data_IF_451952065025
#
_entry.id   IF_451952065025
#
_cell.length_a   1.000
_cell.length_b   1.000
_cell.length_c   1.000
_cell.angle_alpha   90.00
_cell.angle_beta   90.00
_cell.angle_gamma   90.00
#
_symmetry.space_group_name_H-M   'P 1'
#
loop_
_entity.id
_entity.type
_entity.pdbx_description
1 polymer ?
#
# COMPACT_ATOMS: atom_id res chain seq x y z
N UNK A 1 1.51 -15.44 -3.42
CA UNK A 1 2.26 -14.57 -1.96
C UNK A 1 1.95 -13.39 -2.60
N UNK A 2 1.53 -12.58 -0.81
CA UNK A 2 1.54 -11.20 -1.29
C UNK A 2 1.65 -10.74 -0.27
N UNK A 3 2.25 -9.19 -0.52
CA UNK A 3 3.49 -8.74 0.33
C UNK A 3 3.01 -7.26 0.54
N UNK A 4 2.91 -7.00 2.11
CA UNK A 4 2.70 -5.79 2.71
C UNK A 4 3.26 -4.74 3.95
N UNK A 5 2.94 -3.20 2.69
CA UNK A 5 3.49 -2.59 3.53
C UNK A 5 3.01 -1.48 3.77
N UNK A 6 3.00 -0.72 5.35
CA UNK A 6 3.48 -1.42 6.57
C UNK A 6 2.40 -2.04 7.19
N UNK A 7 2.02 -3.01 8.08
CA UNK A 7 0.55 -3.79 8.17
C UNK A 7 0.13 -3.55 9.42
N UNK A 8 0.83 -2.94 10.78
CA UNK A 8 0.45 -2.95 11.95
C UNK A 8 -0.95 -2.64 12.13
N UNK A 9 -1.45 -1.44 11.33
CA UNK A 9 -3.09 -0.67 11.81
C UNK A 9 -3.12 -0.41 10.51
N UNK A 10 -4.32 0.32 10.57
CA UNK A 10 -5.25 0.86 9.26
C UNK A 10 -5.63 0.08 8.26
N UNK A 11 -5.42 0.56 7.01
CA UNK A 11 -5.69 -0.33 5.68
C UNK A 11 -4.77 -1.69 5.58
N UNK A 12 -3.65 -1.19 6.09
CA UNK A 12 -2.31 -2.77 5.80
C UNK A 12 -3.02 -3.82 6.48
N UNK A 13 -3.37 -3.72 7.86
CA UNK A 13 -4.03 -4.81 8.64
C UNK A 13 -5.32 -5.41 7.86
N UNK A 14 -6.18 -4.50 7.49
CA UNK A 14 -7.29 -4.84 6.92
C UNK A 14 -7.09 -5.26 5.58
N UNK A 15 -6.27 -5.40 4.83
CA UNK A 15 -6.02 -6.03 3.55
C UNK A 15 -5.48 -7.74 3.78
N UNK A 16 -4.38 -7.48 4.70
CA UNK A 16 -4.22 -9.13 5.17
C UNK A 16 -5.43 -10.08 5.90
N UNK A 17 -6.01 -9.20 6.73
CA UNK A 17 -7.45 -10.19 6.93
C UNK A 17 -8.45 -10.73 6.10
N UNK A 18 -8.51 -9.47 4.87
CA UNK A 18 -9.45 -9.33 3.93
C UNK A 18 -8.87 -11.06 3.30
N UNK A 19 -7.93 -10.50 2.79
CA UNK A 19 -6.85 -11.90 1.82
C UNK A 19 -6.94 -13.43 2.32
N UNK A 20 -6.53 -13.24 3.67
CA UNK A 20 -6.42 -14.72 4.81
C UNK A 20 -7.61 -15.08 4.86
N UNK A 21 -9.21 -14.87 4.79
CA UNK A 21 -10.25 -14.53 5.02
C UNK A 21 -10.47 -15.08 3.56
N UNK A 22 -10.40 -14.39 2.42
CA UNK A 22 -11.08 -14.81 1.34
C UNK A 22 -10.02 -15.36 0.12
N UNK A 23 -8.95 -15.30 0.88
CA UNK A 23 -8.03 -16.37 -0.44
C UNK A 23 -7.57 -17.23 0.40
N UNK A 24 -7.64 -18.53 0.42
CA UNK A 24 -7.52 -19.99 1.19
C UNK A 24 -6.10 -19.78 1.12
N UNK A 25 -5.62 -20.02 -0.33
CA UNK A 25 -4.26 -20.31 -0.59
C UNK A 25 -3.15 -19.23 -0.74
N UNK A 26 -3.96 -18.42 -0.16
CA UNK A 26 -3.04 -16.98 -0.49
C UNK A 26 -2.07 -17.65 0.87
N UNK A 27 -0.58 -17.18 0.83
CA UNK A 27 0.11 -16.55 1.89
C UNK A 27 0.42 -14.90 1.81
N UNK A 28 0.24 -14.53 3.00
CA UNK A 28 0.52 -13.43 3.54
C UNK A 28 1.87 -12.71 4.10
N UNK A 29 2.85 -11.92 3.30
CA UNK A 29 3.72 -11.24 4.04
C UNK A 29 3.80 -9.90 4.53
N UNK A 30 3.11 -9.66 5.80
CA UNK A 30 3.26 -8.56 6.55
C UNK A 30 4.61 -8.30 6.82
N UNK A 31 5.00 -6.99 6.43
CA UNK A 31 5.77 -6.19 7.22
C UNK A 31 5.36 -4.87 8.06
N UNK A 32 6.69 -4.48 8.90
CA UNK A 32 6.44 -3.21 9.92
C UNK A 32 7.42 -3.38 10.67
N UNK A 33 7.94 -2.00 11.77
CA UNK A 33 8.81 -1.49 12.36
C UNK A 33 9.55 -2.35 13.82
N UNK A 34 8.10 -2.70 13.98
CA UNK A 34 8.45 -3.81 15.28
C UNK A 34 7.44 -5.12 15.30
N UNK A 35 7.67 -5.90 14.38
CA UNK A 35 6.97 -7.12 14.36
C UNK A 35 6.85 -7.61 16.08
N UNK A 36 7.63 -7.70 16.72
CA UNK A 36 7.58 -8.59 18.15
C UNK A 36 6.09 -7.86 18.78
N UNK A 37 5.48 -6.32 18.48
CA UNK A 37 4.79 -6.08 18.93
C UNK A 37 3.39 -6.03 17.82
N UNK A 38 3.50 -6.82 16.93
CA UNK A 38 2.46 -7.21 16.43
C UNK A 38 1.28 -8.22 16.92
N UNK A 39 0.03 -7.35 17.41
CA UNK A 39 -1.04 -8.03 18.33
C UNK A 39 -1.78 -9.21 17.44
N UNK A 40 -2.21 -8.64 16.30
CA UNK A 40 -2.34 -9.95 14.98
C UNK A 40 -1.73 -10.96 14.48
N UNK A 41 -2.10 -12.04 14.98
CA UNK A 41 -1.88 -13.41 14.87
C UNK A 41 -2.63 -14.42 14.02
N UNK A 42 -2.18 -14.83 13.07
CA UNK A 42 -3.64 -15.76 12.24
C UNK A 42 -3.11 -17.20 12.63
N UNK A 43 -3.89 -18.12 12.98
CA UNK A 43 -3.83 -19.66 13.12
C UNK A 43 -2.99 -19.84 11.92
N UNK A 44 -2.40 -20.71 12.00
CA UNK A 44 -0.98 -21.43 10.65
C UNK A 44 0.01 -20.52 9.94
N UNK A 45 0.57 -21.22 9.12
CA UNK A 45 1.95 -20.78 8.81
C UNK A 45 1.93 -19.89 7.58
N UNK A 46 0.85 -19.28 7.21
CA UNK A 46 -0.09 -18.33 6.22
C UNK A 46 0.46 -16.48 6.40
N UNK A 47 0.73 -16.51 7.16
CA UNK A 47 1.07 -15.12 8.00
C UNK A 47 2.53 -15.03 8.73
N UNK A 48 3.15 -14.48 7.61
CA UNK A 48 4.84 -14.25 8.23
C UNK A 48 4.94 -12.69 8.40
N UNK A 49 4.97 -11.94 9.62
CA UNK A 49 5.67 -10.64 10.24
C UNK A 49 6.83 -10.23 10.00
N UNK A 50 7.86 -9.36 9.33
CA UNK A 50 8.76 -9.42 9.02
C UNK A 50 9.30 -7.97 9.48
N UNK A 51 10.05 -7.46 9.79
CA UNK A 51 10.91 -6.47 10.60
C UNK A 51 11.12 -5.58 8.92
N UNK A 52 10.46 -4.28 9.10
CA UNK A 52 10.59 -2.81 7.70
C UNK A 52 11.97 -2.60 7.56
N UNK A 53 12.76 -2.53 8.35
CA UNK A 53 14.36 -2.04 8.30
C UNK A 53 15.49 -2.97 8.05
N UNK A 54 15.28 -4.01 6.83
CA UNK A 54 15.92 -4.73 6.27
C UNK A 54 16.17 -4.52 5.03
N UNK A 55 17.77 -3.84 5.04
CA UNK A 55 18.26 -4.22 3.39
C UNK A 55 18.34 -5.86 3.52
N UNK A 56 17.43 -6.33 2.27
CA UNK A 56 17.37 -7.92 2.13
C UNK A 56 16.42 -8.36 2.97
N UNK A 57 14.91 -7.29 2.83
CA UNK A 57 14.01 -7.90 2.57
C UNK A 57 13.24 -8.77 1.63
N UNK A 58 13.41 -8.23 0.39
CA UNK A 58 13.25 -8.82 -0.61
C UNK A 58 14.45 -10.19 -1.12
N UNK A 59 15.55 -9.98 -0.47
CA UNK A 59 16.53 -11.70 -0.24
C UNK A 59 15.56 -12.56 0.58
N UNK A 60 15.29 -12.37 1.50
CA UNK A 60 14.67 -13.49 2.93
C UNK A 60 13.03 -13.55 2.26
N UNK A 61 12.58 -12.83 1.17
CA UNK A 61 11.14 -13.14 0.77
C UNK A 61 11.56 -14.02 -0.54
N UNK A 62 12.76 -13.85 -0.94
CA UNK A 62 13.05 -14.69 -2.36
C UNK A 62 13.51 -15.88 -1.65
N UNK A 63 14.10 -16.12 -0.67
CA UNK A 63 14.98 -17.46 -0.16
C UNK A 63 13.30 -18.12 0.56
N UNK A 64 12.87 -17.73 1.31
CA UNK A 64 11.57 -18.53 2.14
C UNK A 64 10.52 -18.54 1.36
N UNK A 65 10.36 -17.90 0.62
CA UNK A 65 9.10 -18.12 -0.52
C UNK A 65 9.00 -18.30 -2.07
N UNK A 66 10.19 -17.94 -2.16
CA UNK A 66 10.57 -18.20 -3.78
C UNK A 66 10.14 -16.73 -4.61
N UNK A 67 8.74 -16.66 -5.01
CA UNK A 67 7.86 -15.38 -5.59
C UNK A 67 7.18 -14.81 -4.98
N UNK A 68 6.83 -13.43 -5.76
CA UNK A 68 5.98 -12.75 -4.99
C UNK A 68 4.47 -12.37 -6.46
N UNK A 69 3.48 -12.41 -6.33
CA UNK A 69 2.16 -12.75 -6.94
C UNK A 69 1.47 -11.08 -6.50
N UNK A 70 1.58 -10.23 -5.92
CA UNK A 70 1.13 -9.08 -5.34
C UNK A 70 1.81 -7.96 -4.41
N UNK A 71 1.91 -7.11 -4.51
CA UNK A 71 2.63 -6.26 -3.31
C UNK A 71 1.82 -5.22 -3.13
N UNK A 72 1.44 -4.45 -2.17
CA UNK A 72 0.57 -3.18 -1.60
C UNK A 72 1.64 -2.38 -0.74
N UNK A 73 1.47 -1.29 -1.57
CA UNK A 73 2.52 -0.13 -0.98
C UNK A 73 1.37 0.50 -0.09
N UNK A 74 1.22 0.53 1.32
CA UNK A 74 0.01 1.07 1.72
C UNK A 74 0.68 2.26 2.84
N UNK A 75 1.89 2.53 3.02
CA UNK A 75 2.32 3.60 3.92
C UNK A 75 2.13 5.00 3.70
N UNK A 76 1.63 5.74 4.31
CA UNK A 76 1.31 6.45 4.55
C UNK A 76 2.07 7.56 5.72
N UNK A 77 2.01 9.07 5.50
CA UNK A 77 2.22 9.59 7.03
C UNK A 77 1.91 11.25 6.05
N UNK A 78 0.87 11.92 6.67
CA UNK A 78 0.56 13.69 6.55
C UNK A 78 1.87 14.66 7.16
N UNK A 79 2.80 14.26 7.85
CA UNK A 79 3.76 15.27 8.23
C UNK A 79 4.70 15.01 9.66
N UNK A 80 5.82 14.86 10.08
CA UNK A 80 6.50 14.82 10.77
C UNK A 80 6.08 14.52 12.12
N UNK A 81 4.90 16.37 12.50
CA UNK A 81 4.01 16.37 13.45
C UNK A 81 3.41 15.34 14.25
N UNK A 82 2.89 14.46 12.90
CA UNK A 82 1.43 13.37 12.90
C UNK A 82 0.05 14.37 12.68
N UNK A 83 0.00 15.41 12.01
CA UNK A 83 -0.77 16.54 11.73
C UNK A 83 -0.71 17.01 10.22
N UNK A 84 -1.38 16.45 9.24
CA UNK A 84 -0.95 17.14 8.10
C UNK A 84 -0.80 19.09 7.79
N UNK A 85 -0.11 19.18 7.11
CA UNK A 85 -0.55 21.12 6.92
C UNK A 85 -1.39 21.64 6.57
N UNK A 86 -2.23 22.24 7.18
CA UNK A 86 -3.47 22.37 7.42
C UNK A 86 -3.69 24.06 6.97
N UNK A 87 -2.82 24.45 6.81
CA UNK A 87 -2.29 25.99 6.26
C UNK A 87 -1.10 26.35 5.40
N UNK A 88 -1.02 27.00 4.24
CA UNK A 88 0.16 27.06 3.41
C UNK A 88 1.36 27.60 4.38
N UNK A 89 1.54 28.27 5.24
CA UNK A 89 1.79 28.72 6.35
C UNK A 89 3.09 27.91 7.45
N UNK A 90 1.67 26.28 7.44
CA UNK A 90 2.34 25.28 8.24
C UNK A 90 3.30 24.38 7.17
N UNK A 91 4.01 24.94 6.10
CA UNK A 91 4.95 24.51 4.88
C UNK A 91 5.93 24.36 5.10
N UNK A 92 6.56 23.56 5.66
CA UNK A 92 8.50 23.73 5.74
C UNK A 92 8.98 22.85 4.68
N UNK A 93 10.50 23.06 4.41
CA UNK A 93 10.64 21.98 3.43
C UNK A 93 11.53 21.05 3.86
N UNK A 94 12.02 20.95 5.23
CA UNK A 94 12.04 19.60 6.11
C UNK A 94 10.61 18.89 6.54
N UNK A 95 9.77 19.08 6.47
CA UNK A 95 8.20 18.67 6.68
C UNK A 95 8.03 18.09 5.19
N UNK A 96 7.55 18.73 3.70
CA UNK A 96 7.48 17.95 2.65
C UNK A 96 9.21 17.22 2.49
N UNK A 97 9.81 17.42 2.29
CA UNK A 97 11.36 16.34 2.34
C UNK A 97 10.76 15.12 3.01
N UNK A 98 10.40 15.15 4.28
CA UNK A 98 10.26 14.03 5.47
C UNK A 98 8.94 13.15 4.64
N UNK A 99 7.76 13.79 4.20
CA UNK A 99 6.63 13.26 3.88
C UNK A 99 6.80 12.73 2.49
N UNK A 100 7.49 13.15 1.64
CA UNK A 100 7.69 12.64 0.11
C UNK A 100 8.58 10.88 0.32
N UNK A 101 9.87 11.79 1.14
CA UNK A 101 10.52 10.71 1.43
C UNK A 101 9.98 9.11 1.99
N UNK A 102 8.81 9.39 3.07
CA UNK A 102 8.49 8.18 3.42
C UNK A 102 7.15 7.58 2.43
N UNK A 103 6.43 8.53 1.69
CA UNK A 103 5.34 8.16 0.93
C UNK A 103 5.50 8.22 -0.11
N UNK A 104 6.68 8.62 -1.13
CA UNK A 104 6.61 8.54 -2.42
C UNK A 104 7.87 7.64 -2.47
N UNK A 105 9.36 8.22 -1.84
CA UNK A 105 10.41 7.25 -2.26
C UNK A 105 10.40 6.38 -1.71
N UNK A 106 9.96 5.64 -0.50
CA UNK A 106 9.63 4.73 0.03
C UNK A 106 8.64 3.40 -0.91
N UNK A 107 7.90 3.52 -1.25
CA UNK A 107 7.10 2.60 -2.22
C UNK A 107 8.02 2.34 -3.15
N UNK A 108 8.25 3.61 -4.22
CA UNK A 108 8.94 3.61 -4.92
C UNK A 108 10.88 2.56 -5.02
N UNK A 109 11.34 2.87 -3.85
CA UNK A 109 12.78 1.53 -3.44
C UNK A 109 11.87 0.46 -2.99
N UNK A 110 10.93 0.61 -2.59
CA UNK A 110 10.37 -1.19 -2.33
C UNK A 110 10.18 -1.89 -3.90
N UNK A 111 9.19 -1.39 -4.50
CA UNK A 111 8.64 -1.67 -5.78
C UNK A 111 9.91 -1.91 -6.27
N UNK A 112 11.10 -1.44 -6.48
CA UNK A 112 12.66 -1.53 -6.89
C UNK A 112 12.89 -2.83 -6.59
N UNK A 113 13.24 -3.01 -5.18
CA UNK A 113 13.78 -3.70 -4.77
C UNK A 113 13.48 -5.47 -4.70
N UNK A 114 11.78 -5.57 -5.02
CA UNK A 114 11.04 -6.88 -4.93
C UNK A 114 10.44 -7.10 -6.26
N UNK A 115 11.25 -5.83 -7.37
CA UNK A 115 10.68 -6.36 -8.97
C UNK A 115 11.42 -7.25 -9.68
N UNK A 116 12.38 -8.19 -8.93
CA UNK A 116 13.39 -9.07 -9.27
C UNK A 116 12.65 -10.42 -8.79
N UNK A 117 11.82 -10.15 -8.24
CA UNK A 117 11.09 -11.92 -7.28
C UNK A 117 9.41 -11.54 -7.72
N UNK A 118 9.00 -10.37 -8.45
CA UNK A 118 7.98 -10.76 -8.65
C UNK A 118 7.75 -11.59 -10.01
N UNK A 119 6.78 -12.75 -9.82
CA UNK A 119 6.37 -13.07 -11.43
C UNK A 119 7.11 -13.27 -12.33
N UNK A 120 8.17 -14.22 -12.30
CA UNK A 120 9.20 -14.69 -13.64
C UNK A 120 9.40 -13.56 -14.68
N UNK A 121 10.71 -13.70 -14.66
CA UNK A 121 11.31 -12.04 -15.47
C UNK A 121 10.73 -11.68 -17.15
N UNK A 122 9.46 -12.73 -17.56
CA UNK A 122 8.42 -12.03 -19.03
C UNK A 122 7.10 -12.14 -18.14
N UNK A 123 6.70 -11.76 -17.34
CA UNK A 123 5.85 -11.70 -16.98
C UNK A 123 5.41 -10.00 -16.85
N UNK A 124 3.99 -9.88 -17.36
CA UNK A 124 3.79 -8.20 -17.52
C UNK A 124 2.88 -7.98 -16.01
N UNK A 125 3.25 -6.89 -15.69
CA UNK A 125 2.76 -6.67 -14.40
C UNK A 125 2.29 -5.08 -14.03
N UNK A 126 1.05 -5.63 -13.75
CA UNK A 126 -0.43 -4.35 -13.56
C UNK A 126 0.62 -3.29 -12.39
N UNK A 127 0.36 -2.11 -12.58
CA UNK A 127 0.79 -1.45 -11.55
C UNK A 127 -0.12 -0.04 -11.16
N UNK A 128 -1.15 0.12 -10.56
CA UNK A 128 -2.03 1.03 -10.27
C UNK A 128 -1.81 1.53 -8.73
N UNK A 129 -2.62 2.65 -9.02
CA UNK A 129 -2.97 3.80 -7.91
C UNK A 129 -4.36 3.73 -7.31
N UNK A 130 -4.61 3.41 -6.02
CA UNK A 130 -5.88 3.30 -5.65
C UNK A 130 -6.21 4.07 -4.07
N UNK A 131 -7.30 4.73 -4.34
CA UNK A 131 -7.56 5.55 -3.91
C UNK A 131 -9.01 5.21 -2.63
N UNK A 132 -8.53 5.11 -1.31
CA UNK A 132 -9.49 4.51 -0.60
C UNK A 132 -10.77 4.76 -0.49
N UNK A 133 -10.59 6.13 -0.17
CA UNK A 133 -11.79 7.30 0.10
C UNK A 133 -11.07 7.93 1.09
N UNK A 134 -12.28 8.39 2.34
CA UNK A 134 -12.46 9.06 3.73
C UNK A 134 -12.38 7.69 4.37
N UNK A 135 -11.08 7.14 5.12
CA UNK A 135 -11.22 6.01 5.46
C UNK A 135 -11.24 5.64 7.41
N UNK A 136 -11.77 5.26 8.16
CA UNK A 136 -11.52 5.45 9.74
C UNK A 136 -10.73 4.62 10.15
N UNK A 137 -9.48 5.11 10.06
CA UNK A 137 -8.11 4.73 10.03
C UNK A 137 -7.37 5.66 11.91
N UNK A 138 -6.74 5.17 12.57
CA UNK A 138 -5.64 6.35 13.85
C UNK A 138 -4.90 7.35 12.58
N UNK A 139 -4.77 7.43 11.25
CA UNK A 139 -4.27 8.49 10.81
C UNK A 139 -5.28 9.61 10.23
N UNK A 140 -5.72 9.20 9.70
CA UNK A 140 -7.54 9.69 9.00
C UNK A 140 -8.32 10.73 10.50
N UNK A 141 -8.27 9.78 11.82
CA UNK A 141 -9.09 9.95 12.86
C UNK A 141 -9.01 12.09 13.20
N UNK A 142 -7.98 12.50 13.23
CA UNK A 142 -7.72 13.28 13.43
C UNK A 142 -8.59 15.02 12.95
N UNK A 143 -8.61 14.31 11.65
CA UNK A 143 -9.30 15.02 10.37
C UNK A 143 -10.56 14.65 10.07
N UNK A 144 -10.86 14.00 10.93
CA UNK A 144 -12.67 13.50 10.61
C UNK A 144 -13.60 14.76 10.93
N UNK A 145 -13.17 15.32 12.21
CA UNK A 145 -14.30 17.06 11.92
C UNK A 145 -14.57 17.69 10.83
N UNK A 146 -13.76 17.69 10.00
CA UNK A 146 -14.10 18.18 8.39
C UNK A 146 -14.78 17.05 7.57
N UNK A 147 -14.77 15.75 7.75
CA UNK A 147 -15.49 14.77 7.24
C UNK A 147 -16.75 14.82 6.84
N UNK A 148 -17.48 14.60 5.72
CA UNK A 148 -18.91 14.20 5.88
C UNK A 148 -19.54 12.70 6.10
N UNK A 149 -19.80 12.77 7.16
CA UNK A 149 -19.80 11.69 7.90
C UNK A 149 -20.74 9.78 7.38
N UNK A 150 -21.62 10.61 6.43
CA UNK A 150 -22.02 10.22 5.18
C UNK A 150 -20.83 9.48 4.37
N UNK A 151 -19.43 9.96 4.51
CA UNK A 151 -18.56 9.80 3.28
C UNK A 151 -17.16 8.89 3.98
N UNK A 152 -17.66 8.76 5.24
CA UNK A 152 -16.45 7.74 6.35
C UNK A 152 -16.42 6.43 6.28
N UNK A 153 -15.57 5.53 5.72
CA UNK A 153 -15.77 4.08 5.78
C UNK A 153 -15.41 3.82 7.16
N UNK A 154 -15.97 2.45 7.30
CA UNK A 154 -15.15 1.53 7.85
C UNK A 154 -13.60 0.64 7.16
N UNK A 155 -12.47 0.57 7.38
CA UNK A 155 -11.58 0.08 7.33
C UNK A 155 -11.67 -1.52 6.19
N UNK A 156 -12.97 -1.56 6.88
CA UNK A 156 -12.99 -3.51 6.14
C UNK A 156 -13.51 -3.02 4.75
N UNK A 157 -14.93 -2.06 4.77
CA UNK A 157 -15.34 -1.79 3.41
C UNK A 157 -14.90 -1.30 2.80
N UNK A 158 -13.90 -0.32 2.86
CA UNK A 158 -12.48 0.37 2.33
C UNK A 158 -11.58 -0.98 1.61
N UNK A 159 -11.03 -1.83 2.22
CA UNK A 159 -10.37 -3.13 1.74
C UNK A 159 -11.18 -4.18 0.75
N UNK A 160 -12.76 -4.16 1.08
CA UNK A 160 -13.43 -4.77 0.24
C UNK A 160 -13.42 -4.19 -1.80
N UNK A 161 -13.78 -2.55 -1.22
CA UNK A 161 -13.74 -2.18 -2.62
C UNK A 161 -12.52 -2.09 -3.26
N UNK A 162 -11.63 -1.95 -2.81
CA UNK A 162 -10.25 -2.16 -3.32
C UNK A 162 -10.29 -3.26 -4.05
N UNK A 163 -10.02 -4.33 -2.98
CA UNK A 163 -9.65 -5.83 -3.67
C UNK A 163 -10.45 -6.09 -4.82
N UNK A 164 -12.16 -6.11 -4.49
CA UNK A 164 -12.73 -6.12 -5.73
C UNK A 164 -12.52 -5.07 -6.95
N UNK A 165 -11.87 -4.22 -7.04
CA UNK A 165 -10.84 -3.44 -8.17
C UNK A 165 -9.34 -4.37 -8.33
N UNK A 166 -8.50 -4.44 -7.61
CA UNK A 166 -7.27 -5.85 -7.44
C UNK A 166 -7.58 -6.86 -8.56
N UNK A 167 -8.73 -7.60 -7.94
CA UNK A 167 -9.81 -8.55 -8.71
C UNK A 167 -9.85 -8.46 -10.42
N UNK A 168 -9.97 -7.30 -10.81
CA UNK A 168 -10.92 -7.02 -11.71
C UNK A 168 -9.57 -6.59 -13.17
N UNK A 169 -8.39 -6.11 -12.41
CA UNK A 169 -7.37 -5.77 -13.22
C UNK A 169 -7.11 -6.22 -14.21
N UNK A 170 -6.79 -5.80 -15.52
CA UNK A 170 -5.83 -6.42 -16.38
C UNK A 170 -5.06 -5.71 -16.86
N UNK A 171 -4.15 -6.19 -17.71
CA UNK A 171 -2.83 -5.16 -18.84
C UNK A 171 -3.52 -3.87 -18.81
N UNK A 172 -4.66 -3.84 -19.59
CA UNK A 172 -5.17 -2.89 -19.72
C UNK A 172 -5.37 -1.51 -19.27
N UNK A 173 -5.73 -1.85 -17.88
CA UNK A 173 -5.86 -1.24 -16.72
C UNK A 173 -4.37 -1.01 -15.80
N UNK A 174 -3.30 -1.15 -16.09
CA UNK A 174 -2.17 -0.64 -15.55
C UNK A 174 -1.57 0.52 -16.07
N UNK A 175 -1.05 1.10 -15.19
CA UNK A 175 -0.61 2.60 -14.49
C UNK A 175 -1.48 4.11 -14.90
N UNK A 176 -2.63 3.15 -13.98
CA UNK A 176 -3.95 4.58 -13.86
C UNK A 176 -3.85 4.51 -12.76
N UNK A 177 -5.23 5.07 -12.18
CA UNK A 177 -5.53 5.35 -10.73
C UNK A 177 -6.76 5.09 -10.41
N UNK A 178 -7.33 4.68 -9.41
CA UNK A 178 -8.34 4.32 -9.76
C UNK A 178 -9.09 4.69 -8.06
N UNK A 179 -10.32 5.12 -7.60
CA UNK A 179 -11.01 5.92 -6.21
C UNK A 179 -11.80 4.44 -5.76
N UNK A 180 -12.05 4.23 -4.73
CA UNK A 180 -12.51 2.86 -4.18
C UNK A 180 -13.86 2.44 -5.17
N UNK A 181 -14.94 3.22 -5.28
CA UNK A 181 -15.60 3.07 -6.96
C UNK A 181 -15.34 2.47 -8.13
N UNK A 182 -14.18 2.25 -8.13
CA UNK A 182 -13.39 2.07 -9.46
C UNK A 182 -13.33 3.06 -11.12
N UNK A 183 -13.78 4.36 -10.49
CA UNK A 183 -13.82 5.67 -11.05
C UNK A 183 -12.45 5.94 -11.65
N UNK A 184 -12.11 6.01 -12.88
CA UNK A 184 -11.01 7.17 -12.55
C UNK A 184 -10.36 8.53 -12.20
N UNK A 185 -9.20 8.24 -10.80
CA UNK A 185 -9.45 9.19 -10.24
C UNK A 185 -8.22 10.48 -11.23
N UNK A 186 -8.05 9.70 -12.06
CA UNK A 186 -7.34 11.10 -13.38
C UNK A 186 -7.27 10.23 -14.71
N UNK A 187 -7.37 10.90 -16.19
CA UNK A 187 -7.64 10.10 -17.00
C UNK A 187 -6.09 10.18 -18.03
N UNK A 188 -5.17 11.09 -17.17
CA UNK A 188 -3.74 11.24 -17.69
C UNK A 188 -3.21 9.88 -17.81
N UNK A 189 -2.46 9.06 -18.93
CA UNK A 189 -1.60 8.35 -18.66
C UNK A 189 0.01 8.45 -18.16
N UNK A 190 0.58 7.92 -16.82
CA UNK A 190 1.86 7.69 -16.62
C UNK A 190 2.88 6.88 -18.03
N UNK A 191 3.42 7.81 -18.20
CA UNK A 191 4.40 7.25 -19.44
C UNK A 191 5.49 7.70 -19.14
N UNK A 192 6.29 6.37 -19.11
CA UNK A 192 8.11 6.53 -19.08
C UNK A 192 8.50 5.64 -19.91
N UNK A 193 9.65 6.36 -21.02
CA UNK A 193 10.02 5.64 -21.99
C UNK A 193 11.74 5.53 -21.59
N UNK A 194 12.09 5.70 -20.53
CA UNK A 194 13.23 5.32 -19.95
C UNK A 194 13.99 6.77 -19.64
N UNK A 195 13.87 8.15 -20.41
CA UNK A 195 14.91 8.96 -20.70
C UNK A 195 13.95 10.21 -19.83
N UNK A 196 12.19 10.60 -19.78
CA UNK A 196 11.71 11.41 -19.18
C UNK A 196 10.54 10.68 -18.77
N UNK A 197 9.77 11.70 -17.43
CA UNK A 197 8.51 11.74 -17.16
C UNK A 197 7.84 12.40 -18.14
N UNK A 198 6.76 12.42 -18.93
CA UNK A 198 6.02 12.78 -19.67
C UNK A 198 4.49 13.18 -19.05
N UNK A 199 4.04 14.16 -18.76
CA UNK A 199 2.82 14.71 -18.58
C UNK A 199 2.08 14.63 -19.66
#
# INVERSE_FOLDING_TARGET
MLLFHPVLRGLGLQFCRHILKHRTTAVVIATCRNPEHATERHPGTRLTVLRLDVSGAADRVKESFGRLDLIVNSSAVFHPSGKGETSLRDVTAQGVISTLTTDTVGPLVKAKQHSGIMVNTTAKVVRVSLHPGTVDTDLSRPHHRNAPKDKLFAAELSVSHLMSIVDSLTMERTRRAFTWDGTFSWDGTFSWDGTELLW
#
